data_IF_546065437152
#
_entry.id   IF_546065437152
#
_cell.length_a   1.000
_cell.length_b   1.000
_cell.length_c   1.000
_cell.angle_alpha   90.00
_cell.angle_beta   90.00
_cell.angle_gamma   90.00
#
_symmetry.space_group_name_H-M   'P 1'
#
loop_
_entity.id
_entity.type
_entity.pdbx_description
1 polymer ?
#
# COMPACT_ATOMS: atom_id res chain seq x y z
N UNK A 1 15.93 52.89 -42.06
CA UNK A 1 14.56 53.24 -41.39
C UNK A 1 14.07 52.15 -42.03
N UNK A 2 12.65 51.73 -41.29
CA UNK A 2 11.79 51.74 -40.74
C UNK A 2 10.73 51.53 -41.85
N UNK A 3 9.64 50.48 -41.75
CA UNK A 3 8.97 49.43 -41.44
C UNK A 3 8.05 48.94 -42.09
N UNK A 4 8.35 47.09 -41.15
CA UNK A 4 6.90 46.30 -40.99
C UNK A 4 5.46 46.52 -41.46
N UNK A 5 5.05 45.54 -42.52
CA UNK A 5 3.68 45.04 -42.23
C UNK A 5 3.84 43.66 -42.74
N UNK A 6 4.19 42.46 -42.14
CA UNK A 6 3.17 41.49 -41.54
C UNK A 6 2.04 40.80 -42.42
N UNK A 7 2.69 40.01 -43.32
CA UNK A 7 1.30 38.98 -43.79
C UNK A 7 1.49 37.82 -42.98
N UNK A 8 0.37 38.08 -41.98
CA UNK A 8 0.15 36.91 -41.27
C UNK A 8 -0.83 36.21 -41.96
N UNK A 9 -0.39 34.73 -42.22
CA UNK A 9 -1.07 33.73 -41.86
C UNK A 9 -2.49 33.46 -41.98
N UNK A 10 -2.95 32.76 -43.50
CA UNK A 10 -3.96 31.97 -43.74
C UNK A 10 -3.60 30.52 -43.78
N UNK A 11 -3.91 30.00 -42.54
CA UNK A 11 -4.10 28.31 -42.69
C UNK A 11 -5.71 28.07 -42.62
N UNK A 12 -6.27 28.29 -44.11
CA UNK A 12 -7.20 27.46 -44.37
C UNK A 12 -7.03 26.05 -44.46
N UNK A 13 -7.40 25.22 -43.63
CA UNK A 13 -8.29 24.28 -43.33
C UNK A 13 -9.42 24.00 -43.70
N UNK A 14 -8.99 23.84 -44.86
CA UNK A 14 -10.27 23.18 -46.30
C UNK A 14 -9.85 21.83 -45.51
N UNK A 15 -11.40 21.77 -44.47
CA UNK A 15 -11.72 20.32 -43.93
C UNK A 15 -12.57 19.39 -44.96
N UNK A 16 -12.08 18.48 -46.11
CA UNK A 16 -12.66 18.21 -47.03
C UNK A 16 -14.20 17.44 -46.55
N UNK A 17 -14.89 17.64 -47.12
CA UNK A 17 -16.54 17.04 -47.23
C UNK A 17 -16.17 15.91 -48.09
N UNK A 18 -17.15 15.02 -47.38
CA UNK A 18 -17.45 13.57 -47.94
C UNK A 18 -16.61 12.46 -48.02
N UNK A 19 -16.69 11.51 -46.87
CA UNK A 19 -16.44 10.05 -47.74
C UNK A 19 -17.40 9.69 -46.72
N UNK A 20 -18.70 8.89 -47.55
CA UNK A 20 -19.61 7.85 -47.60
C UNK A 20 -18.54 6.56 -47.43
N UNK A 21 -17.86 6.02 -46.90
CA UNK A 21 -17.43 4.71 -46.90
C UNK A 21 -17.58 3.64 -46.00
N UNK A 22 -18.12 2.63 -46.29
CA UNK A 22 -17.96 1.46 -45.30
C UNK A 22 -17.29 1.19 -44.60
N UNK A 23 -16.54 1.34 -43.40
CA UNK A 23 -15.14 0.97 -42.70
C UNK A 23 -15.24 -0.28 -42.43
N UNK A 24 -14.57 -1.20 -42.79
CA UNK A 24 -13.95 -2.45 -42.63
C UNK A 24 -12.84 -2.36 -41.13
N UNK A 25 -13.63 -3.28 -40.51
CA UNK A 25 -12.89 -3.42 -38.75
C UNK A 25 -11.71 -3.38 -38.83
N UNK A 26 -10.75 -2.74 -39.03
CA UNK A 26 -9.26 -2.59 -38.43
C UNK A 26 -8.88 -1.33 -37.58
N UNK A 27 -9.28 -1.40 -36.45
CA UNK A 27 -8.98 -0.44 -35.80
C UNK A 27 -7.14 -0.20 -35.44
N UNK A 28 -7.11 1.05 -36.17
CA UNK A 28 -5.45 1.24 -35.91
C UNK A 28 -5.37 2.06 -34.50
N UNK A 29 -4.52 1.78 -33.70
CA UNK A 29 -4.03 2.36 -32.16
C UNK A 29 -3.77 3.61 -33.08
N UNK A 30 -4.06 4.51 -33.20
CA UNK A 30 -3.10 5.79 -33.35
C UNK A 30 -3.34 6.95 -32.37
N UNK A 31 -1.93 6.96 -31.33
CA UNK A 31 -1.73 7.55 -30.57
C UNK A 31 -2.79 9.28 -30.64
N UNK A 32 -3.24 9.67 -31.29
CA UNK A 32 -4.19 11.27 -31.56
C UNK A 32 -5.11 10.37 -30.57
N UNK A 33 -5.93 11.45 -29.95
CA UNK A 33 -6.88 11.77 -29.03
C UNK A 33 -8.29 11.59 -30.78
N UNK A 34 -8.79 10.83 -30.87
CA UNK A 34 -9.99 10.76 -31.56
C UNK A 34 -11.07 12.48 -31.25
N UNK A 35 -11.15 12.87 -32.48
CA UNK A 35 -12.48 14.36 -31.91
C UNK A 35 -13.52 13.91 -31.55
N UNK A 36 -13.58 14.51 -30.13
CA UNK A 36 -14.43 14.07 -29.20
C UNK A 36 -16.19 14.79 -29.55
N UNK A 37 -16.83 14.15 -29.72
CA UNK A 37 -18.62 14.67 -29.82
C UNK A 37 -18.55 15.46 -28.74
N UNK A 38 -19.11 17.23 -29.32
CA UNK A 38 -19.42 17.88 -28.39
C UNK A 38 -20.37 17.38 -27.23
N UNK A 39 -20.64 17.92 -25.94
CA UNK A 39 -21.65 17.04 -25.19
C UNK A 39 -22.89 18.11 -25.81
N UNK A 40 -23.23 18.81 -25.62
CA UNK A 40 -24.50 20.48 -26.54
C UNK A 40 -24.20 20.17 -28.16
N UNK A 41 -25.30 20.18 -28.11
CA UNK A 41 -25.81 20.53 -29.98
C UNK A 41 -25.80 22.14 -29.78
N UNK A 42 -25.23 22.33 -30.98
CA UNK A 42 -25.30 24.51 -31.82
C UNK A 42 -26.84 24.69 -31.13
N UNK A 43 -26.96 25.51 -30.64
CA UNK A 43 -27.95 26.36 -30.16
C UNK A 43 -28.94 26.58 -31.95
N UNK A 44 -29.80 26.24 -31.51
CA UNK A 44 -31.05 26.47 -33.14
C UNK A 44 -32.05 27.16 -32.52
N UNK A 45 -32.73 28.22 -33.11
CA UNK A 45 -33.84 28.68 -33.16
C UNK A 45 -34.94 28.36 -34.14
N UNK A 46 -36.24 28.08 -33.70
CA UNK A 46 -37.35 27.85 -34.33
C UNK A 46 -37.31 26.21 -34.82
N UNK A 47 -36.10 25.72 -34.49
CA UNK A 47 -36.13 24.31 -34.26
C UNK A 47 -34.91 23.93 -35.76
N UNK A 48 -34.65 24.58 -36.73
CA UNK A 48 -34.00 24.66 -37.97
C UNK A 48 -33.15 25.56 -38.32
N UNK A 49 -33.27 26.76 -37.59
CA UNK A 49 -32.43 27.77 -38.04
C UNK A 49 -31.03 27.87 -37.25
N UNK A 50 -29.85 27.46 -37.57
CA UNK A 50 -28.58 28.15 -36.47
C UNK A 50 -28.73 29.65 -35.72
N UNK A 51 -28.38 29.26 -34.56
CA UNK A 51 -28.19 30.60 -33.84
C UNK A 51 -26.69 31.37 -34.37
N UNK A 52 -25.96 30.74 -35.25
CA UNK A 52 -25.06 31.13 -35.83
C UNK A 52 -26.05 32.49 -37.09
N UNK A 53 -26.69 32.33 -38.02
CA UNK A 53 -27.28 32.54 -38.45
C UNK A 53 -27.31 33.94 -38.40
N UNK A 54 -28.59 34.31 -36.83
CA UNK A 54 -28.31 35.00 -36.08
C UNK A 54 -27.61 36.12 -35.43
N UNK A 55 -26.46 35.40 -35.15
CA UNK A 55 -25.19 36.36 -34.68
C UNK A 55 -24.47 36.84 -35.93
N UNK A 56 -25.05 36.74 -37.31
CA UNK A 56 -23.78 37.44 -37.82
C UNK A 56 -24.95 38.56 -37.98
N UNK A 57 -26.16 38.69 -37.69
CA UNK A 57 -27.07 39.94 -38.13
C UNK A 57 -27.03 40.99 -36.79
N UNK A 58 -27.13 40.56 -35.61
CA UNK A 58 -26.56 41.28 -34.50
C UNK A 58 -25.65 42.23 -34.40
N UNK A 59 -24.34 42.12 -35.02
CA UNK A 59 -23.19 43.80 -34.90
C UNK A 59 -23.91 45.04 -35.89
N UNK A 60 -25.13 44.70 -36.90
CA UNK A 60 -25.31 45.57 -37.60
C UNK A 60 -26.94 45.87 -37.84
N UNK A 61 -27.99 44.96 -36.90
CA UNK A 61 -29.34 45.35 -37.23
C UNK A 61 -29.84 45.07 -35.75
N UNK A 62 -28.69 44.44 -35.05
CA UNK A 62 -29.13 44.09 -33.47
C UNK A 62 -30.26 43.38 -33.44
N UNK A 63 -30.43 42.49 -32.24
CA UNK A 63 -31.23 41.23 -32.11
C UNK A 63 -32.56 40.84 -32.84
N UNK A 64 -33.18 41.99 -32.97
CA UNK A 64 -34.59 41.91 -33.50
C UNK A 64 -34.32 41.93 -34.94
N UNK A 65 -33.27 41.93 -35.75
CA UNK A 65 -31.99 42.44 -37.11
C UNK A 65 -33.14 40.81 -38.24
N UNK A 66 -32.61 39.94 -37.65
CA UNK A 66 -33.01 38.71 -38.09
C UNK A 66 -34.28 37.91 -38.26
N UNK A 67 -35.36 38.48 -37.23
CA UNK A 67 -36.57 38.51 -37.21
C UNK A 67 -37.29 39.62 -38.31
N UNK A 68 -36.91 40.55 -37.89
CA UNK A 68 -37.65 41.60 -39.06
C UNK A 68 -37.46 41.02 -40.51
N UNK A 69 -36.28 40.62 -40.51
CA UNK A 69 -35.86 40.70 -42.17
C UNK A 69 -36.60 39.00 -42.03
N UNK A 70 -36.66 37.91 -41.93
CA UNK A 70 -37.44 36.75 -41.95
C UNK A 70 -39.54 37.36 -42.28
N UNK A 71 -39.82 38.13 -41.21
CA UNK A 71 -40.80 38.59 -41.44
C UNK A 71 -41.10 39.35 -42.92
N UNK A 72 -40.13 40.35 -42.98
CA UNK A 72 -40.43 41.27 -44.27
C UNK A 72 -40.00 40.50 -45.70
N UNK A 73 -39.15 39.27 -45.67
CA UNK A 73 -38.97 38.53 -46.94
C UNK A 73 -39.84 37.65 -46.73
N UNK A 74 -41.15 37.02 -46.01
CA UNK A 74 -41.79 36.18 -45.96
C UNK A 74 -42.86 37.09 -46.60
N UNK A 75 -43.33 37.93 -45.93
CA UNK A 75 -44.53 38.87 -46.60
C UNK A 75 -43.84 39.29 -48.29
N UNK A 76 -43.06 39.68 -48.61
CA UNK A 76 -42.14 40.10 -49.87
C UNK A 76 -42.40 38.47 -50.72
N UNK A 77 -42.49 37.31 -50.38
CA UNK A 77 -42.34 36.07 -51.29
C UNK A 77 -44.17 35.89 -51.77
N UNK A 78 -44.87 36.62 -50.55
CA UNK A 78 -46.60 36.08 -50.61
C UNK A 78 -46.59 37.69 -51.38
N UNK A 79 -46.61 38.74 -51.49
CA UNK A 79 -46.58 39.82 -52.41
C UNK A 79 -46.42 39.51 -53.65
N UNK A 80 -45.31 39.53 -53.90
CA UNK A 80 -44.37 38.91 -55.32
C UNK A 80 -44.65 37.66 -55.84
N UNK A 81 -46.22 36.34 -55.64
CA UNK A 81 -46.51 35.26 -55.70
C UNK A 81 -45.31 34.58 -56.30
N UNK A 82 -44.19 34.66 -55.47
CA UNK A 82 -43.14 33.36 -55.57
C UNK A 82 -43.57 32.56 -54.67
N UNK A 83 -44.63 32.75 -53.67
CA UNK A 83 -44.98 31.40 -52.74
C UNK A 83 -46.56 31.37 -52.91
N UNK A 84 -47.14 31.23 -53.55
CA UNK A 84 -48.56 31.05 -53.94
C UNK A 84 -48.73 29.76 -53.15
N UNK A 85 -50.21 30.75 -52.31
CA UNK A 85 -51.38 30.08 -51.26
C UNK A 85 -52.53 29.38 -51.62
N UNK A 86 -52.11 27.84 -52.43
CA UNK A 86 -52.91 26.87 -53.18
C UNK A 86 -53.56 25.88 -52.04
N UNK A 87 -53.99 24.66 -52.20
CA UNK A 87 -54.88 23.84 -50.94
C UNK A 87 -53.62 23.45 -50.29
N UNK A 88 -52.46 23.14 -50.98
CA UNK A 88 -51.67 22.46 -50.40
C UNK A 88 -51.27 22.80 -49.25
N UNK A 89 -50.93 24.29 -48.99
CA UNK A 89 -50.57 25.49 -48.28
C UNK A 89 -51.02 24.78 -46.68
N UNK A 90 -52.56 25.06 -46.70
CA UNK A 90 -53.07 24.39 -45.69
C UNK A 90 -52.97 23.12 -45.17
N UNK A 91 -52.78 22.20 -46.11
CA UNK A 91 -52.54 21.08 -45.92
C UNK A 91 -50.95 20.68 -44.99
N UNK A 92 -49.92 21.76 -45.69
CA UNK A 92 -48.47 22.09 -45.22
C UNK A 92 -48.64 22.36 -43.80
N UNK A 93 -49.69 23.29 -43.76
CA UNK A 93 -50.01 23.79 -42.08
C UNK A 93 -50.16 23.06 -41.20
N UNK A 94 -50.94 21.97 -41.15
CA UNK A 94 -51.77 21.23 -40.35
C UNK A 94 -50.30 20.04 -40.41
N UNK A 95 -49.83 19.55 -41.32
CA UNK A 95 -48.77 18.50 -41.15
C UNK A 95 -47.07 19.41 -39.93
N UNK A 96 -47.29 20.26 -39.91
CA UNK A 96 -46.05 21.35 -39.43
C UNK A 96 -46.87 21.55 -38.02
N UNK A 97 -48.07 21.51 -37.72
CA UNK A 97 -49.04 21.99 -36.58
C UNK A 97 -48.37 20.35 -35.80
N UNK A 98 -48.64 19.42 -35.93
CA UNK A 98 -48.68 17.81 -35.57
C UNK A 98 -47.16 17.86 -35.25
N UNK A 99 -46.24 18.10 -36.42
CA UNK A 99 -44.96 17.89 -35.93
C UNK A 99 -44.04 18.67 -34.73
N UNK A 100 -44.27 19.51 -34.62
CA UNK A 100 -44.32 20.63 -33.77
C UNK A 100 -45.17 19.98 -32.48
N UNK A 101 -46.01 19.61 -32.78
CA UNK A 101 -46.83 18.99 -31.45
C UNK A 101 -45.97 17.56 -30.90
N UNK A 102 -45.36 16.93 -32.00
CA UNK A 102 -44.71 15.56 -31.51
C UNK A 102 -43.53 15.89 -31.21
N UNK A 103 -42.85 16.98 -31.44
CA UNK A 103 -41.12 17.19 -30.90
C UNK A 103 -41.13 17.83 -29.53
N UNK A 104 -42.57 18.25 -29.47
CA UNK A 104 -42.78 19.01 -27.73
C UNK A 104 -43.02 17.95 -26.81
N UNK A 105 -43.85 16.94 -27.07
CA UNK A 105 -44.39 15.92 -26.13
C UNK A 105 -44.06 14.62 -26.13
N UNK A 106 -42.81 14.56 -27.09
CA UNK A 106 -42.31 12.93 -27.62
C UNK A 106 -40.93 13.34 -26.98
N UNK A 107 -40.49 14.52 -27.55
CA UNK A 107 -39.07 15.15 -27.54
C UNK A 107 -38.34 14.84 -26.55
N UNK A 108 -38.74 15.15 -25.54
CA UNK A 108 -38.27 15.08 -24.35
C UNK A 108 -38.17 13.29 -23.63
N UNK A 109 -39.14 12.86 -23.57
CA UNK A 109 -39.74 10.99 -23.03
C UNK A 109 -38.02 10.54 -24.34
N UNK A 110 -37.69 10.99 -25.44
CA UNK A 110 -37.28 9.96 -26.26
C UNK A 110 -35.50 10.40 -26.40
N UNK A 111 -35.57 11.98 -25.62
CA UNK A 111 -33.94 12.00 -25.09
C UNK A 111 -33.41 11.23 -24.04
N UNK A 112 -34.59 11.32 -22.42
CA UNK A 112 -34.23 10.74 -21.90
C UNK A 112 -33.84 9.45 -21.75
N UNK A 113 -34.33 8.69 -22.78
CA UNK A 113 -34.27 7.16 -23.07
C UNK A 113 -33.23 6.73 -23.61
N UNK A 114 -33.06 7.45 -24.36
CA UNK A 114 -30.92 7.69 -25.63
C UNK A 114 -30.48 7.90 -24.16
N UNK A 115 -30.81 9.33 -23.55
CA UNK A 115 -29.29 9.15 -22.86
C UNK A 115 -29.35 8.39 -21.59
N UNK A 116 -30.35 7.32 -20.95
CA UNK A 116 -30.26 6.50 -20.01
C UNK A 116 -29.74 4.92 -20.78
N UNK A 117 -29.80 4.70 -22.14
CA UNK A 117 -28.84 3.58 -22.51
C UNK A 117 -27.57 4.01 -23.18
N UNK A 118 -27.16 5.51 -23.25
CA UNK A 118 -26.07 6.07 -23.18
C UNK A 118 -24.94 5.55 -22.20
N UNK A 119 -25.63 6.05 -20.53
CA UNK A 119 -25.43 6.25 -19.42
C UNK A 119 -25.45 4.74 -18.92
N UNK A 120 -26.18 3.63 -19.59
CA UNK A 120 -25.97 2.27 -19.21
C UNK A 120 -24.92 1.82 -19.98
N UNK A 121 -24.39 1.92 -21.14
CA UNK A 121 -23.01 1.34 -22.14
C UNK A 121 -21.81 1.80 -21.27
N UNK A 122 -21.97 3.36 -21.21
CA UNK A 122 -21.03 3.96 -20.57
C UNK A 122 -20.63 3.36 -18.82
N UNK A 123 -21.44 2.79 -17.80
CA UNK A 123 -21.32 2.28 -16.58
C UNK A 123 -20.94 0.82 -17.06
N UNK A 124 -21.32 0.28 -18.05
CA UNK A 124 -20.88 -1.57 -18.50
C UNK A 124 -19.09 -1.31 -18.68
N UNK A 125 -18.96 -0.71 -19.71
CA UNK A 125 -17.84 -0.37 -19.96
C UNK A 125 -16.79 0.55 -18.52
N UNK A 126 -17.30 1.25 -18.31
CA UNK A 126 -16.44 1.81 -16.88
C UNK A 126 -15.93 0.30 -15.86
N UNK A 127 -17.60 0.15 -15.56
CA UNK A 127 -17.39 -1.32 -14.74
C UNK A 127 -16.20 -2.04 -15.03
N UNK A 128 -16.66 -2.90 -16.60
CA UNK A 128 -15.37 -3.77 -17.17
C UNK A 128 -14.13 -3.02 -16.72
N UNK A 129 -13.75 -2.14 -16.77
CA UNK A 129 -12.05 -1.41 -16.32
C UNK A 129 -12.17 -1.85 -15.33
N UNK A 130 -12.79 -1.23 -14.61
CA UNK A 130 -12.46 -1.29 -13.01
C UNK A 130 -12.12 -2.86 -12.41
N UNK A 131 -13.36 -3.61 -13.07
CA UNK A 131 -13.36 -5.03 -12.78
C UNK A 131 -11.78 -5.37 -12.74
N UNK A 132 -11.43 -5.15 -14.53
CA UNK A 132 -9.77 -5.67 -15.15
C UNK A 132 -8.70 -4.98 -14.23
N UNK A 133 -9.03 -3.54 -14.02
CA UNK A 133 -7.88 -3.07 -13.02
C UNK A 133 -8.08 -3.81 -11.36
N UNK A 134 -8.89 -4.29 -10.87
CA UNK A 134 -8.86 -5.07 -9.72
C UNK A 134 -8.21 -6.47 -9.72
N UNK A 135 -8.50 -6.67 -11.10
CA UNK A 135 -7.92 -8.16 -11.31
C UNK A 135 -6.55 -8.13 -11.02
N UNK A 136 -6.05 -7.08 -11.80
CA UNK A 136 -4.49 -6.75 -12.12
C UNK A 136 -3.76 -6.31 -10.86
N UNK A 137 -4.48 -5.68 -10.18
CA UNK A 137 -3.75 -5.41 -8.53
C UNK A 137 -4.05 -6.67 -7.57
N UNK A 138 -4.97 -7.59 -8.02
CA UNK A 138 -5.17 -8.60 -6.55
C UNK A 138 -3.52 -9.81 -7.46
N UNK A 139 -3.36 -10.12 -8.65
CA UNK A 139 -2.64 -10.52 -9.45
C UNK A 139 -1.65 -9.99 -9.04
N UNK A 140 -1.14 -8.54 -8.81
CA UNK A 140 0.22 -8.05 -8.20
C UNK A 140 0.85 -8.31 -6.97
N UNK A 141 -0.26 -8.22 -6.18
CA UNK A 141 -0.04 -8.52 -4.75
C UNK A 141 -0.31 -10.21 -4.38
N UNK A 142 -0.48 -10.88 -5.24
CA UNK A 142 -0.49 -12.16 -4.86
C UNK A 142 1.09 -12.57 -5.37
N UNK A 143 1.74 -12.06 -6.68
CA UNK A 143 3.06 -11.99 -7.00
C UNK A 143 4.00 -11.17 -6.08
N UNK A 144 3.66 -10.82 -5.48
CA UNK A 144 4.57 -10.38 -4.22
C UNK A 144 4.68 -10.45 -3.18
N UNK A 145 3.84 -11.38 -2.58
CA UNK A 145 3.70 -12.31 -1.34
C UNK A 145 4.53 -13.76 -2.05
N UNK A 146 4.14 -14.01 -3.15
CA UNK A 146 5.31 -15.19 -3.69
C UNK A 146 6.59 -14.86 -3.79
N UNK A 147 6.95 -13.74 -4.07
CA UNK A 147 8.26 -13.12 -4.12
C UNK A 147 8.95 -12.96 -2.65
N UNK A 148 8.31 -12.84 -2.13
CA UNK A 148 8.31 -12.82 -0.53
C UNK A 148 9.12 -14.30 0.15
N UNK A 149 7.83 -14.56 -0.26
CA UNK A 149 7.95 -15.99 0.41
C UNK A 149 9.13 -16.98 0.03
N UNK A 150 9.65 -16.61 -1.73
CA UNK A 150 10.75 -17.18 -2.46
C UNK A 150 12.26 -16.62 -1.73
N UNK A 151 11.93 -15.34 -1.50
CA UNK A 151 13.18 -14.75 -0.20
C UNK A 151 13.67 -15.31 1.04
N UNK A 152 11.80 -15.54 1.51
CA UNK A 152 12.53 -16.32 2.80
C UNK A 152 12.59 -17.41 2.71
N UNK A 153 12.39 -18.23 1.80
CA UNK A 153 13.08 -19.86 1.52
C UNK A 153 14.57 -19.89 2.08
N UNK A 154 14.93 -18.97 1.41
CA UNK A 154 16.94 -19.03 0.85
C UNK A 154 17.34 -18.24 2.95
N UNK A 155 16.45 -17.18 3.36
CA UNK A 155 17.03 -17.09 4.56
C UNK A 155 16.83 -18.29 6.10
N UNK A 156 15.70 -19.30 5.46
CA UNK A 156 15.10 -20.22 6.19
C UNK A 156 16.48 -21.67 6.19
N UNK A 157 17.13 -21.27 4.84
CA UNK A 157 18.05 -22.26 4.98
C UNK A 157 19.50 -21.58 5.29
N UNK A 158 19.43 -20.65 5.52
CA UNK A 158 21.03 -19.91 5.67
C UNK A 158 20.49 -20.22 7.86
N UNK A 159 19.55 -19.90 8.56
CA UNK A 159 18.82 -20.19 9.22
C UNK A 159 19.47 -21.81 9.94
N UNK A 160 18.93 -22.81 9.07
CA UNK A 160 18.70 -24.16 9.26
C UNK A 160 20.80 -24.52 9.34
N UNK A 161 21.45 -23.85 8.22
CA UNK A 161 22.74 -23.79 7.97
C UNK A 161 23.39 -23.38 9.58
N UNK A 162 22.96 -22.60 9.92
CA UNK A 162 23.83 -22.01 11.28
C UNK A 162 23.22 -22.55 12.37
N UNK A 163 22.09 -23.24 12.47
CA UNK A 163 21.73 -23.76 13.94
C UNK A 163 22.13 -25.06 13.93
N UNK A 164 22.58 -26.10 12.88
CA UNK A 164 23.82 -27.05 12.93
C UNK A 164 25.07 -26.79 13.27
N UNK A 165 25.25 -25.70 12.84
CA UNK A 165 26.93 -25.58 13.27
C UNK A 165 26.83 -24.73 14.69
N UNK A 166 25.63 -24.12 15.21
CA UNK A 166 25.74 -24.00 16.71
C UNK A 166 25.64 -25.11 17.18
N UNK A 167 24.97 -26.42 16.70
CA UNK A 167 24.72 -27.49 17.43
C UNK A 167 25.97 -28.01 17.56
N UNK A 168 26.72 -28.46 16.72
CA UNK A 168 28.02 -29.13 16.15
C UNK A 168 29.37 -27.86 17.79
N UNK A 169 29.15 -26.70 17.40
CA UNK A 169 30.00 -26.13 18.42
C UNK A 169 29.58 -26.61 19.66
N UNK A 170 28.05 -26.44 20.00
CA UNK A 170 27.69 -26.67 21.47
C UNK A 170 27.96 -27.75 22.02
N UNK A 171 27.78 -29.30 21.34
CA UNK A 171 28.43 -30.32 21.42
C UNK A 171 29.43 -30.59 21.89
N UNK A 172 30.79 -30.12 21.11
CA UNK A 172 32.36 -30.07 20.87
C UNK A 172 33.03 -28.91 22.44
N UNK A 173 32.02 -28.30 22.81
CA UNK A 173 32.65 -27.26 23.80
C UNK A 173 31.53 -28.03 25.03
N UNK A 174 30.64 -28.99 25.25
CA UNK A 174 30.24 -29.88 25.85
C UNK A 174 31.17 -31.10 26.38
N UNK A 175 31.74 -31.71 25.56
CA UNK A 175 32.39 -32.82 25.25
C UNK A 175 33.76 -32.04 25.89
N UNK A 176 34.20 -30.83 25.60
CA UNK A 176 35.29 -30.13 26.28
C UNK A 176 35.31 -30.01 27.64
N UNK A 177 34.33 -29.88 28.01
CA UNK A 177 33.75 -29.54 29.34
C UNK A 177 33.31 -30.65 30.35
N UNK A 178 32.98 -31.93 30.20
CA UNK A 178 32.88 -32.82 30.54
C UNK A 178 34.53 -33.51 30.46
N UNK A 179 35.60 -33.39 29.55
CA UNK A 179 36.52 -33.59 30.07
C UNK A 179 37.57 -33.26 31.10
N UNK A 180 37.22 -31.92 31.12
CA UNK A 180 37.80 -30.76 32.08
C UNK A 180 37.12 -31.45 33.60
N UNK A 181 35.98 -31.17 33.94
CA UNK A 181 35.09 -31.49 34.85
C UNK A 181 35.67 -32.88 35.71
N UNK A 182 35.84 -34.15 34.69
CA UNK A 182 36.20 -35.37 35.23
C UNK A 182 37.41 -35.13 35.70
N UNK A 183 38.77 -34.77 34.63
CA UNK A 183 40.13 -34.51 35.15
C UNK A 183 40.01 -33.59 36.54
N UNK A 184 39.33 -32.66 36.72
CA UNK A 184 38.80 -32.03 37.88
C UNK A 184 38.67 -32.29 39.00
N UNK A 185 37.73 -33.59 38.69
CA UNK A 185 37.14 -34.13 40.01
C UNK A 185 38.01 -35.78 40.85
N UNK A 186 39.36 -35.96 39.66
CA UNK A 186 40.11 -36.35 40.63
C UNK A 186 41.34 -35.52 40.85
N UNK A 187 41.74 -34.70 40.55
CA UNK A 187 42.30 -33.62 41.02
C UNK A 187 41.90 -33.35 42.47
N UNK A 188 41.13 -32.91 42.09
CA UNK A 188 39.92 -32.82 44.03
C UNK A 188 39.65 -33.93 44.72
N UNK A 189 39.62 -35.00 44.46
CA UNK A 189 39.46 -35.89 45.22
C UNK A 189 40.83 -36.30 45.77
N UNK A 190 41.93 -36.40 45.24
CA UNK A 190 43.05 -36.62 46.05
C UNK A 190 43.84 -35.51 46.33
N UNK A 191 43.50 -33.74 46.19
CA UNK A 191 43.64 -33.22 47.17
C UNK A 191 42.80 -33.54 48.79
N UNK A 192 41.51 -33.87 48.25
CA UNK A 192 40.55 -33.96 49.34
C UNK A 192 41.44 -35.22 50.15
N UNK A 193 41.97 -36.51 49.86
CA UNK A 193 42.49 -37.23 50.51
C UNK A 193 43.97 -36.99 51.24
N UNK A 194 44.52 -36.04 50.73
CA UNK A 194 45.79 -35.60 51.59
C UNK A 194 45.59 -34.57 52.35
N UNK A 195 44.35 -34.06 52.21
CA UNK A 195 43.82 -32.37 53.46
C UNK A 195 43.48 -33.85 54.83
N UNK A 196 42.77 -35.40 53.99
CA UNK A 196 41.74 -35.84 55.54
C UNK A 196 43.24 -36.62 56.40
N UNK A 197 44.34 -37.42 55.17
CA UNK A 197 45.39 -37.95 55.32
C UNK A 197 46.29 -36.98 56.69
N UNK A 198 46.43 -35.95 56.27
CA UNK A 198 47.08 -34.12 57.58
C UNK A 198 46.48 -34.31 58.68
N UNK A 199 44.59 -34.38 58.50
CA UNK A 199 43.98 -34.15 59.16
C UNK A 199 44.12 -35.41 60.51
N UNK A 200 43.83 -36.77 60.31
CA UNK A 200 44.31 -38.03 60.62
C UNK A 200 45.59 -37.94 61.52
N UNK A 201 46.83 -37.90 60.76
CA UNK A 201 48.00 -37.66 61.30
C UNK A 201 48.19 -36.57 62.24
N UNK A 202 47.74 -35.41 62.35
CA UNK A 202 47.44 -33.97 63.27
C UNK A 202 46.67 -34.92 64.29
N UNK A 203 45.47 -35.56 64.14
CA UNK A 203 44.33 -36.13 64.91
C UNK A 203 45.37 -37.16 66.32
N UNK A 204 45.84 -38.27 65.49
CA UNK A 204 46.80 -39.39 65.97
C UNK A 204 47.85 -38.89 66.81
N UNK A 205 48.32 -37.85 66.37
CA UNK A 205 49.61 -37.53 66.97
C UNK A 205 48.81 -36.59 68.05
N UNK A 206 48.08 -35.72 68.31
CA UNK A 206 47.53 -35.22 69.62
C UNK A 206 46.68 -35.87 70.82
N UNK A 207 46.32 -37.30 69.79
CA UNK A 207 45.88 -38.02 70.86
C UNK A 207 46.65 -39.37 71.69
N UNK A 208 48.19 -39.21 71.10
CA UNK A 208 49.57 -39.87 71.50
C UNK A 208 49.70 -38.55 72.34
N UNK A 209 49.97 -37.86 72.03
CA UNK A 209 50.74 -37.01 73.32
C UNK A 209 49.73 -36.84 74.07
N UNK A 210 48.03 -36.36 74.15
CA UNK A 210 47.48 -37.07 75.32
C UNK A 210 47.63 -38.16 76.81
N UNK A 211 47.52 -39.27 75.23
CA UNK A 211 47.44 -40.32 76.56
C UNK A 211 48.69 -40.58 76.68
N UNK A 212 50.25 -40.57 76.17
CA UNK A 212 51.08 -40.54 76.66
C UNK A 212 51.38 -39.30 77.96
N UNK A 213 51.22 -38.32 78.00
CA UNK A 213 50.81 -37.22 78.97
C UNK A 213 50.16 -38.15 80.41
N UNK A 214 48.92 -38.51 79.89
CA UNK A 214 48.30 -39.28 80.95
C UNK A 214 48.88 -40.05 81.74
N UNK A 215 49.52 -41.47 80.81
CA UNK A 215 50.01 -42.75 81.17
C UNK A 215 51.34 -42.28 81.96
N UNK A 216 51.75 -40.74 81.80
CA UNK A 216 53.23 -40.65 82.44
C UNK A 216 53.01 -40.10 84.03
N UNK A 217 51.61 -39.33 84.05
CA UNK A 217 51.04 -38.99 85.40
C UNK A 217 51.07 -39.90 86.32
N UNK A 218 51.54 -40.51 86.93
CA UNK A 218 51.51 -41.02 88.59
C UNK A 218 50.77 -40.61 89.26
N UNK A 219 49.81 -40.99 90.08
CA UNK A 219 48.40 -40.62 91.06
C UNK A 219 49.74 -40.25 92.13
N UNK A 220 51.13 -40.21 92.58
CA UNK A 220 51.52 -39.45 93.56
C UNK A 220 52.08 -37.76 92.98
N UNK A 221 52.18 -37.75 91.46
CA UNK A 221 53.04 -36.44 91.26
C UNK A 221 51.10 -35.68 91.23
N UNK A 222 50.06 -36.42 90.91
CA UNK A 222 48.84 -35.28 90.86
C UNK A 222 48.52 -35.05 92.57
N UNK A 223 48.96 -35.57 93.24
CA UNK A 223 48.77 -35.35 94.62
C UNK A 223 50.05 -34.37 95.23
N UNK A 224 51.03 -34.27 94.56
CA UNK A 224 52.63 -33.52 94.91
C UNK A 224 52.01 -32.29 93.64
N UNK A 225 51.38 -32.24 92.54
CA UNK A 225 51.09 -30.66 92.34
C UNK A 225 49.63 -30.29 92.84
N UNK A 226 48.61 -31.15 93.21
CA UNK A 226 47.85 -30.47 94.43
C UNK A 226 48.29 -29.97 95.51
N UNK A 227 49.00 -30.41 96.35
CA UNK A 227 50.09 -29.63 96.85
C UNK A 227 50.77 -28.10 96.75
N UNK A 228 50.92 -28.20 95.43
CA UNK A 228 51.51 -27.64 94.48
C UNK A 228 50.49 -26.50 94.61
N UNK A 229 49.40 -26.35 94.06
CA UNK A 229 48.49 -25.75 93.57
C UNK A 229 47.81 -25.25 94.91
N UNK A 230 47.77 -26.38 96.42
CA UNK A 230 47.69 -25.46 97.21
C UNK A 230 48.10 -24.21 97.94
N UNK A 231 49.66 -24.76 97.88
CA UNK A 231 50.76 -24.02 98.26
C UNK A 231 50.75 -22.24 97.23
N UNK A 232 50.33 -22.38 96.02
CA UNK A 232 50.11 -21.10 94.87
C UNK A 232 48.69 -20.78 95.65
N UNK A 233 47.77 -21.29 95.87
CA UNK A 233 46.55 -20.62 96.23
C UNK A 233 46.84 -19.47 97.11
N UNK A 234 47.76 -20.49 98.76
CA UNK A 234 48.12 -20.00 99.96
C UNK A 234 49.03 -18.41 99.65
N UNK A 235 49.67 -18.87 98.83
CA UNK A 235 50.78 -17.57 98.14
C UNK A 235 50.01 -16.31 97.93
N UNK A 236 48.96 -16.66 97.22
CA UNK A 236 48.19 -15.62 96.12
C UNK A 236 46.91 -15.21 97.46
N UNK A 237 46.60 -15.91 98.10
CA UNK A 237 45.97 -16.09 99.21
C UNK A 237 46.50 -14.54 100.29
N UNK A 238 47.77 -14.63 100.44
CA UNK A 238 48.81 -13.88 101.54
C UNK A 238 49.08 -12.22 100.76
N UNK A 239 48.63 -12.88 99.62
CA UNK A 239 49.10 -11.60 98.69
C UNK A 239 47.84 -10.66 98.36
N UNK A 240 46.37 -11.30 99.02
CA UNK A 240 44.65 -10.53 98.94
C UNK A 240 44.61 -10.01 100.22
#
# INVERSE_FOLDING_TARGET
MLSRLSFRHIPSQLKAIAACGIQTSAVKSSSEPRPKRPVEAPRVRFGFIPDEWFQLFHPKTGVTGPYVFLTTFGTYLVSKEWYVLEDEYYTGLCLLSIFLFATYKVGPKLGAYLDKEIDAVENNLNSSREEEIADCKAIIQNLEKEKWSSEAQLMIYDIKKQNVLMQLEANYRENLAIAYTEVKKLLDYHSQIDGINRRISQKHMVQWITNSVLKAITPEQEKTNLLQCIKDLETLSAKA
#
